data_IF_306890843085
#
_entry.id   IF_306890843085
#
_cell.length_a   1.000
_cell.length_b   1.000
_cell.length_c   1.000
_cell.angle_alpha   90.00
_cell.angle_beta   90.00
_cell.angle_gamma   90.00
#
_symmetry.space_group_name_H-M   'P 1'
#
loop_
_entity.id
_entity.type
_entity.pdbx_description
1 polymer ?
#
# COMPACT_ATOMS: atom_id res chain seq x y z
N UNK A 1 8.94 -32.22 50.05
CA UNK A 1 9.91 -31.06 50.64
C UNK A 1 10.49 -31.06 49.37
N UNK A 2 10.19 -29.84 48.51
CA UNK A 2 11.12 -29.16 47.51
C UNK A 2 11.08 -27.68 47.90
N UNK A 3 12.33 -27.26 47.67
CA UNK A 3 12.41 -25.80 48.40
C UNK A 3 12.08 -24.86 47.76
N UNK A 4 11.59 -23.70 48.27
CA UNK A 4 11.73 -22.49 47.37
C UNK A 4 13.14 -21.71 47.21
N UNK A 5 13.26 -21.23 45.89
CA UNK A 5 14.21 -20.43 45.54
C UNK A 5 13.67 -18.83 45.23
N UNK A 6 13.30 -18.05 45.70
CA UNK A 6 13.22 -16.72 44.97
C UNK A 6 14.24 -15.88 44.73
N UNK A 7 14.33 -16.44 43.14
CA UNK A 7 15.10 -15.11 42.62
C UNK A 7 14.99 -13.52 42.58
N UNK A 8 15.17 -12.90 43.84
CA UNK A 8 15.25 -11.20 43.99
C UNK A 8 16.31 -11.06 42.79
N UNK A 9 16.46 -10.68 41.67
CA UNK A 9 17.27 -10.42 40.82
C UNK A 9 17.15 -8.70 40.11
N UNK A 10 17.39 -7.74 40.79
CA UNK A 10 17.30 -6.72 40.68
C UNK A 10 18.08 -6.29 39.34
N UNK A 11 17.41 -6.40 38.55
CA UNK A 11 17.90 -5.99 36.71
C UNK A 11 17.93 -4.42 36.76
N UNK A 12 19.06 -4.30 36.86
CA UNK A 12 19.68 -2.56 37.06
C UNK A 12 19.91 -2.01 35.29
N UNK A 13 18.41 -1.39 34.39
CA UNK A 13 18.51 -0.51 33.45
C UNK A 13 19.83 -0.29 32.83
N UNK A 14 20.73 -0.49 32.83
CA UNK A 14 22.07 0.57 32.21
C UNK A 14 22.55 -0.02 30.89
N UNK A 15 21.95 0.30 30.00
CA UNK A 15 21.93 0.69 28.53
C UNK A 15 20.33 1.62 28.41
N UNK A 16 20.49 3.32 28.14
CA UNK A 16 19.16 3.63 27.27
C UNK A 16 19.87 3.00 25.90
N UNK A 17 18.74 2.65 25.68
CA UNK A 17 18.02 1.71 23.74
C UNK A 17 18.12 3.11 22.91
N UNK A 18 19.06 4.45 22.79
CA UNK A 18 18.93 5.18 21.79
C UNK A 18 17.90 4.38 20.64
N UNK A 19 16.85 4.56 20.40
CA UNK A 19 16.41 4.00 19.38
C UNK A 19 16.33 5.32 18.65
N UNK A 20 17.19 5.08 17.20
CA UNK A 20 17.54 5.99 16.29
C UNK A 20 16.05 6.27 15.54
N UNK A 21 15.62 7.82 15.97
CA UNK A 21 14.43 8.35 15.96
C UNK A 21 14.42 8.34 14.33
N UNK A 22 13.41 7.55 13.85
CA UNK A 22 13.41 6.91 12.20
C UNK A 22 13.29 8.87 11.99
N UNK A 23 13.26 9.18 11.04
CA UNK A 23 13.71 10.43 10.37
C UNK A 23 11.80 10.76 10.44
N UNK A 24 11.07 12.04 11.23
CA UNK A 24 9.90 11.89 10.64
C UNK A 24 9.24 11.75 9.48
N UNK A 25 10.12 11.63 8.70
CA UNK A 25 10.31 11.52 7.36
C UNK A 25 9.82 10.23 6.80
N UNK A 26 9.89 8.84 7.69
CA UNK A 26 9.66 7.55 8.09
C UNK A 26 8.54 6.42 8.48
N UNK A 27 7.92 7.47 9.19
CA UNK A 27 6.48 7.33 9.79
C UNK A 27 5.31 7.26 9.00
N UNK A 28 5.21 8.56 8.02
CA UNK A 28 4.34 8.84 7.17
C UNK A 28 3.85 7.39 6.36
N UNK A 29 2.58 7.32 6.37
CA UNK A 29 2.46 5.84 5.24
C UNK A 29 2.76 6.40 3.72
N UNK A 30 3.18 4.81 3.51
CA UNK A 30 4.01 5.16 1.92
C UNK A 30 2.88 5.62 0.76
N UNK A 31 1.61 5.53 1.17
CA UNK A 31 0.48 6.09 0.29
C UNK A 31 0.50 7.88 0.14
N UNK A 32 1.14 8.78 1.71
CA UNK A 32 1.28 9.70 0.90
C UNK A 32 2.47 10.12 0.19
N UNK A 33 3.55 9.33 0.42
CA UNK A 33 5.05 9.76 -0.28
C UNK A 33 4.93 8.84 -2.28
N UNK A 34 4.70 8.27 -2.03
CA UNK A 34 4.59 7.44 -3.49
C UNK A 34 2.95 7.52 -4.43
N UNK A 35 2.74 7.64 -5.67
CA UNK A 35 1.69 8.17 -6.34
C UNK A 35 1.84 7.35 -7.35
N UNK A 36 0.86 6.37 -7.85
CA UNK A 36 0.60 5.36 -9.23
C UNK A 36 0.58 6.53 -10.53
N UNK A 37 1.84 6.52 -11.43
CA UNK A 37 1.92 7.44 -12.38
C UNK A 37 1.15 6.90 -13.48
N UNK A 38 1.08 5.61 -13.77
CA UNK A 38 1.02 5.01 -15.14
C UNK A 38 0.82 3.45 -14.75
N UNK A 39 -0.09 2.91 -15.28
CA UNK A 39 -0.48 1.28 -15.46
C UNK A 39 -0.55 0.96 -16.53
N UNK A 40 0.35 0.04 -17.37
CA UNK A 40 0.99 -0.27 -18.13
C UNK A 40 0.56 -1.83 -18.74
N UNK A 41 -0.73 -2.49 -17.73
CA UNK A 41 -0.98 -4.03 -17.60
C UNK A 41 -2.82 -3.78 -17.38
N UNK A 42 -3.10 -4.86 -18.17
CA UNK A 42 -4.59 -5.26 -17.73
C UNK A 42 -4.36 -6.52 -16.76
N UNK A 43 -5.32 -6.66 -15.94
CA UNK A 43 -5.75 -7.64 -15.18
C UNK A 43 -7.06 -8.57 -15.77
N UNK A 44 -7.33 -9.35 -16.44
CA UNK A 44 -8.26 -10.53 -17.11
C UNK A 44 -8.31 -11.65 -16.90
N UNK A 45 -9.20 -12.46 -16.50
CA UNK A 45 -9.50 -13.51 -16.20
C UNK A 45 -10.54 -14.23 -18.44
N UNK A 46 -10.78 -13.47 -18.87
CA UNK A 46 -11.93 -13.57 -19.90
C UNK A 46 -11.67 -12.28 -20.34
N UNK A 47 -12.86 -12.10 -21.59
CA UNK A 47 -12.88 -11.47 -22.63
C UNK A 47 -14.20 -10.14 -22.29
N UNK A 48 -14.69 -10.15 -20.61
CA UNK A 48 -15.66 -9.48 -20.42
C UNK A 48 -15.51 -8.56 -18.94
N UNK A 49 -13.97 -8.72 -19.16
CA UNK A 49 -13.25 -8.43 -17.65
C UNK A 49 -13.19 -6.93 -17.91
N UNK A 50 -13.46 -5.54 -18.53
CA UNK A 50 -13.01 -4.20 -18.94
C UNK A 50 -14.35 -3.79 -19.60
N UNK A 51 -14.89 -2.82 -19.05
CA UNK A 51 -15.74 -1.71 -19.44
C UNK A 51 -15.76 -0.46 -20.26
N UNK A 52 -16.63 -0.38 -21.41
CA UNK A 52 -16.10 0.91 -22.52
C UNK A 52 -17.44 2.10 -22.02
N UNK A 53 -17.12 3.20 -22.39
CA UNK A 53 -18.14 4.35 -22.51
C UNK A 53 -18.01 4.59 -23.77
N UNK A 54 -19.08 4.32 -24.61
CA UNK A 54 -19.36 4.33 -26.23
C UNK A 54 -19.45 6.17 -26.31
N UNK A 55 -19.85 6.56 -25.40
CA UNK A 55 -20.29 8.10 -25.70
C UNK A 55 -19.37 8.78 -25.38
N UNK A 56 -18.37 8.49 -24.36
CA UNK A 56 -16.47 9.38 -24.31
C UNK A 56 -15.18 8.54 -25.11
N UNK A 57 -15.64 6.85 -25.50
CA UNK A 57 -14.59 6.31 -25.74
C UNK A 57 -13.91 5.95 -24.37
N UNK A 58 -14.09 6.54 -23.02
CA UNK A 58 -13.32 5.82 -22.08
C UNK A 58 -13.49 4.13 -21.82
N UNK A 59 -12.29 3.59 -21.39
CA UNK A 59 -12.29 2.00 -20.84
C UNK A 59 -11.55 1.99 -19.77
N UNK A 60 -12.64 1.03 -19.05
CA UNK A 60 -12.45 0.57 -17.37
C UNK A 60 -11.63 -0.51 -17.10
N UNK A 61 -10.88 -0.64 -16.57
CA UNK A 61 -10.02 -2.49 -16.97
C UNK A 61 -9.42 -2.07 -15.33
N UNK A 62 -9.46 -3.53 -14.62
CA UNK A 62 -9.18 -4.05 -13.49
C UNK A 62 -7.79 -4.27 -13.85
N UNK A 63 -6.64 -3.73 -12.63
CA UNK A 63 -4.83 -3.73 -12.57
C UNK A 63 -4.51 -3.95 -11.37
N UNK A 64 -4.64 -5.66 -11.12
CA UNK A 64 -4.29 -6.14 -9.42
C UNK A 64 -5.89 -5.63 -8.81
N UNK A 65 -4.90 -4.57 -7.60
CA UNK A 65 -6.10 -4.12 -6.58
C UNK A 65 -6.39 -2.87 -6.84
N UNK A 66 -6.47 -2.32 -8.65
CA UNK A 66 -6.57 -1.49 -8.85
C UNK A 66 -7.91 -1.18 -10.20
N UNK A 67 -8.50 -0.27 -10.12
CA UNK A 67 -9.13 0.13 -11.09
C UNK A 67 -8.66 1.34 -12.45
N UNK A 68 -8.35 1.23 -13.34
CA UNK A 68 -7.57 1.82 -14.15
C UNK A 68 -8.89 2.58 -15.09
N UNK A 69 -9.28 3.96 -15.38
CA UNK A 69 -9.74 4.38 -16.64
C UNK A 69 -8.51 5.16 -17.59
N UNK A 70 -9.50 4.82 -19.00
CA UNK A 70 -8.23 5.66 -19.74
C UNK A 70 -8.87 6.34 -20.94
N UNK A 71 -8.87 7.53 -21.47
CA UNK A 71 -9.32 8.09 -22.27
C UNK A 71 -9.22 7.34 -23.98
N UNK A 72 -9.76 7.40 -24.89
CA UNK A 72 -9.54 7.08 -26.04
C UNK A 72 -8.84 8.11 -26.58
N UNK A 73 -8.83 9.52 -26.65
CA UNK A 73 -8.79 10.65 -27.01
C UNK A 73 -7.38 11.15 -26.36
N UNK A 74 -6.81 10.81 -25.50
CA UNK A 74 -5.67 11.19 -25.00
C UNK A 74 -4.76 10.09 -24.00
N UNK A 75 -3.72 10.69 -23.40
CA UNK A 75 -2.86 9.87 -22.83
C UNK A 75 -3.08 10.21 -21.10
N UNK A 76 -4.51 10.67 -20.82
CA UNK A 76 -4.67 10.95 -19.38
C UNK A 76 -4.91 9.59 -18.93
N UNK A 77 -4.79 8.80 -17.93
CA UNK A 77 -5.19 7.62 -17.08
C UNK A 77 -5.85 8.07 -15.66
N UNK A 78 -6.95 7.99 -14.92
CA UNK A 78 -6.61 7.51 -13.47
C UNK A 78 -7.35 6.42 -13.07
N UNK A 79 -6.77 6.04 -11.66
CA UNK A 79 -6.66 5.50 -11.03
C UNK A 79 -7.46 5.38 -9.94
N UNK A 80 -8.53 4.23 -9.16
CA UNK A 80 -9.32 4.14 -8.02
C UNK A 80 -7.90 3.34 -7.86
N UNK A 81 -7.74 3.16 -6.31
CA UNK A 81 -6.91 2.60 -5.52
C UNK A 81 -7.48 2.42 -4.10
N UNK A 82 -7.92 1.14 -4.09
CA UNK A 82 -8.44 0.56 -2.70
C UNK A 82 -7.39 1.28 -1.19
N UNK A 83 -7.85 2.58 -0.63
CA UNK A 83 -6.92 2.63 0.49
C UNK A 83 -7.32 2.04 2.00
N UNK A 84 -7.65 0.29 1.76
CA UNK A 84 -8.71 0.13 3.02
C UNK A 84 -6.97 -0.41 3.92
#
# INVERSE_FOLDING_TARGET
MFSSRRCTGRLTPTRKLVKKGSSLRDLRPLTERIVLEKVLGVTLKGNSGLACNPVTGEIAFPAGCVIVFISSTGHGQSHIINSS
#
